data_IF_785394913699
#
_entry.id   IF_785394913699
#
_cell.length_a   1.000
_cell.length_b   1.000
_cell.length_c   1.000
_cell.angle_alpha   90.00
_cell.angle_beta   90.00
_cell.angle_gamma   90.00
#
_symmetry.space_group_name_H-M   'P 1'
#
loop_
_entity.id
_entity.type
_entity.pdbx_description
1 polymer ?
#
# COMPACT_ATOMS: atom_id res chain seq x y z
N UNK A 1 3.74 14.88 -8.17
CA UNK A 1 5.27 14.72 -7.59
C UNK A 1 5.65 14.76 -6.42
N UNK A 2 6.45 13.40 -5.45
CA UNK A 2 6.68 13.65 -3.80
C UNK A 2 7.87 15.01 -3.67
N UNK A 3 7.43 15.64 -2.52
CA UNK A 3 8.33 17.26 -2.12
C UNK A 3 9.51 15.86 -1.22
N UNK A 4 9.72 14.76 -0.86
CA UNK A 4 10.64 14.17 -0.72
C UNK A 4 11.34 13.17 -1.71
N UNK A 5 12.02 13.46 -2.68
CA UNK A 5 12.64 12.55 -3.45
C UNK A 5 13.78 11.69 -2.94
N UNK A 6 12.89 10.40 -1.94
CA UNK A 6 13.53 9.38 -1.48
C UNK A 6 13.65 8.49 -2.88
N UNK A 7 15.52 8.81 -3.32
CA UNK A 7 15.60 7.68 -4.74
C UNK A 7 14.69 6.76 -4.92
N UNK A 8 13.85 6.97 -6.16
CA UNK A 8 13.02 5.68 -6.52
C UNK A 8 13.48 5.08 -7.30
N UNK A 9 14.55 4.67 -7.89
CA UNK A 9 15.48 3.71 -8.21
C UNK A 9 16.06 2.49 -7.26
N UNK A 10 15.71 2.72 -6.10
CA UNK A 10 16.65 1.57 -4.97
C UNK A 10 16.07 0.16 -5.04
N UNK A 11 17.02 -0.84 -5.80
CA UNK A 11 16.64 -2.13 -6.33
C UNK A 11 15.82 -2.99 -4.90
N UNK A 12 15.81 -2.46 -3.92
CA UNK A 12 15.24 -2.83 -2.38
C UNK A 12 13.97 -2.36 -2.34
N UNK A 13 13.07 -1.24 -2.49
CA UNK A 13 12.61 -0.51 -2.70
C UNK A 13 11.50 -1.19 -3.97
N UNK A 14 11.79 -0.72 -5.10
CA UNK A 14 11.37 -2.01 -6.11
C UNK A 14 10.60 -3.20 -6.00
N UNK A 15 11.39 -3.96 -5.23
CA UNK A 15 11.34 -5.48 -4.50
C UNK A 15 10.02 -5.25 -3.81
N UNK A 16 10.04 -4.57 -2.98
CA UNK A 16 9.05 -4.34 -2.04
C UNK A 16 7.74 -3.71 -2.26
N UNK A 17 7.81 -2.74 -3.76
CA UNK A 17 6.81 -2.80 -4.12
C UNK A 17 5.80 -3.83 -5.41
N UNK A 18 7.14 -4.76 -5.93
CA UNK A 18 6.54 -5.73 -6.52
C UNK A 18 5.91 -6.96 -5.61
N UNK A 19 5.98 -6.83 -4.14
CA UNK A 19 5.64 -7.66 -3.66
C UNK A 19 4.19 -6.99 -3.39
N UNK A 20 4.17 -5.99 -2.76
CA UNK A 20 2.68 -5.10 -2.53
C UNK A 20 2.04 -4.90 -3.29
N UNK A 21 2.30 -5.12 -4.67
CA UNK A 21 1.36 -4.87 -6.12
C UNK A 21 0.33 -5.09 -6.10
N UNK A 22 0.58 -7.11 -5.88
CA UNK A 22 -1.02 -7.70 -5.82
C UNK A 22 -2.12 -7.48 -5.24
N UNK A 23 -1.44 -6.88 -4.08
CA UNK A 23 -2.49 -6.47 -3.28
C UNK A 23 -2.77 -5.16 -3.12
N UNK A 24 -2.06 -4.33 -3.35
CA UNK A 24 -2.32 -2.93 -3.49
C UNK A 24 -3.28 -2.53 -4.67
N UNK A 25 -2.68 -3.13 -5.88
CA UNK A 25 -3.46 -2.88 -6.91
C UNK A 25 -5.20 -2.98 -6.86
N UNK A 26 -5.85 -3.91 -6.84
CA UNK A 26 -7.03 -4.12 -6.86
C UNK A 26 -7.79 -3.11 -5.92
N UNK A 27 -7.19 -2.71 -4.75
CA UNK A 27 -7.62 -1.50 -3.32
C UNK A 27 -7.54 -0.22 -4.01
N UNK A 28 -6.03 0.04 -5.13
CA UNK A 28 -6.51 1.34 -5.65
C UNK A 28 -6.92 2.11 -6.82
N UNK A 29 -7.74 0.85 -7.40
CA UNK A 29 -9.12 1.31 -8.27
C UNK A 29 -10.24 1.48 -7.07
N UNK A 30 -10.41 0.95 -5.80
CA UNK A 30 -11.47 1.87 -5.35
C UNK A 30 -10.90 3.17 -4.46
N UNK A 31 -9.36 2.74 -4.30
CA UNK A 31 -9.32 4.38 -3.19
C UNK A 31 -7.65 4.94 -3.95
N UNK A 32 -8.22 5.60 -5.22
CA UNK A 32 -6.58 5.92 -5.81
C UNK A 32 -5.64 6.49 -4.97
N UNK A 33 -4.41 6.79 -5.37
CA UNK A 33 -3.83 7.57 -4.42
C UNK A 33 -3.88 8.73 -4.85
N UNK A 34 -4.01 10.08 -3.92
CA UNK A 34 -4.75 11.14 -4.13
C UNK A 34 -3.03 12.42 -3.50
N UNK A 35 -2.45 13.04 -4.33
CA UNK A 35 -1.45 13.48 -4.65
C UNK A 35 -0.56 13.27 -4.29
N UNK A 36 -0.11 11.74 -4.67
CA UNK A 36 1.19 10.98 -4.05
C UNK A 36 0.93 10.77 -2.66
N UNK A 37 -0.23 10.75 -1.94
CA UNK A 37 -0.17 10.15 -0.83
C UNK A 37 -1.08 8.14 -0.72
N UNK A 38 -0.42 7.35 -0.80
CA UNK A 38 -1.02 6.18 -1.14
C UNK A 38 -1.96 5.63 -0.08
N UNK A 39 -3.16 6.33 0.48
CA UNK A 39 -4.45 5.81 0.85
C UNK A 39 -4.78 4.08 1.14
N UNK A 40 -4.32 3.36 0.19
CA UNK A 40 -4.23 1.77 -0.16
C UNK A 40 -3.87 1.48 1.05
N UNK A 41 -2.42 1.75 1.22
CA UNK A 41 -2.21 0.76 2.23
C UNK A 41 -2.45 1.36 3.56
N UNK A 42 -2.83 1.87 3.86
CA UNK A 42 -3.29 2.66 5.66
C UNK A 42 -4.87 1.29 5.02
N UNK A 43 -5.63 1.26 3.89
CA UNK A 43 -6.98 0.29 3.94
C UNK A 43 -6.67 -1.10 4.07
N UNK A 44 -5.72 -1.63 3.43
CA UNK A 44 -5.09 -2.81 3.39
C UNK A 44 -4.80 -3.49 4.97
N UNK A 45 -4.06 -2.69 5.99
CA UNK A 45 -3.67 -2.97 6.64
C UNK A 45 -4.75 -2.44 7.80
N UNK A 46 -5.56 -2.23 7.58
CA UNK A 46 -7.12 -1.88 8.39
C UNK A 46 -7.88 -3.22 8.63
N UNK A 47 -7.73 -3.45 6.57
CA UNK A 47 -8.72 -5.05 6.49
C UNK A 47 -8.18 -5.97 7.19
N UNK A 48 -6.44 -5.89 7.14
CA UNK A 48 -5.99 -7.35 7.68
C UNK A 48 -6.39 -7.20 9.38
N UNK A 49 -6.23 -6.56 9.94
CA UNK A 49 -6.49 -5.95 11.42
C UNK A 49 -7.90 -6.26 12.11
N UNK A 50 -8.94 -5.97 11.13
CA UNK A 50 -10.24 -6.35 11.38
C UNK A 50 -10.84 -8.06 10.59
N UNK A 51 -9.93 -8.37 10.37
CA UNK A 51 -9.77 -9.57 9.46
C UNK A 51 -9.20 -10.47 10.96
N UNK A 52 -7.83 -10.39 11.15
CA UNK A 52 -7.14 -10.89 12.15
C UNK A 52 -7.92 -10.48 13.73
N UNK A 53 -8.86 -9.62 13.80
CA UNK A 53 -9.45 -9.39 14.86
C UNK A 53 -10.84 -9.98 14.74
N UNK A 54 -11.28 -10.50 14.11
CA UNK A 54 -12.26 -11.32 13.43
C UNK A 54 -12.10 -12.49 14.24
N UNK A 55 -10.83 -13.01 13.63
CA UNK A 55 -10.64 -14.63 14.19
C UNK A 55 -10.12 -14.68 15.21
N UNK A 56 -9.38 -13.60 15.79
CA UNK A 56 -8.87 -14.08 17.14
C UNK A 56 -10.13 -14.46 18.34
N UNK A 57 -11.34 -13.88 17.79
CA UNK A 57 -12.32 -14.10 18.90
C UNK A 57 -13.16 -15.85 18.83
#
# INVERSE_FOLDING_TARGET
MSWIKLNEDHPTRKFFEKLAEPVLKPVRKVIPPVNGFDLSVIAVLFIIQVMQRSLLR
#
